data_IF_382313434218
#
_entry.id   IF_382313434218
#
_cell.length_a   1.000
_cell.length_b   1.000
_cell.length_c   1.000
_cell.angle_alpha   90.00
_cell.angle_beta   90.00
_cell.angle_gamma   90.00
#
_symmetry.space_group_name_H-M   'P 1'
#
loop_
_entity.id
_entity.type
_entity.pdbx_description
1 polymer ?
#
# COMPACT_ATOMS: atom_id res chain seq x y z
N UNK A 1 1.87 0.61 10.62
CA UNK A 1 1.45 -0.52 11.88
C UNK A 1 -0.10 -0.23 11.77
N UNK A 2 -1.12 -1.08 11.81
CA UNK A 2 -2.40 -0.93 11.98
C UNK A 2 -2.79 -1.31 13.43
N UNK A 3 -4.12 -1.15 14.20
CA UNK A 3 -4.23 -1.34 15.31
C UNK A 3 -4.15 -2.45 15.44
N UNK A 4 -4.42 -3.73 14.44
CA UNK A 4 -4.65 -5.30 14.70
C UNK A 4 -3.19 -6.10 14.40
N UNK A 5 -2.91 -5.07 13.65
CA UNK A 5 -1.43 -5.39 12.81
C UNK A 5 0.23 -4.68 13.37
N UNK A 6 0.63 -5.31 14.77
CA UNK A 6 1.84 -4.94 15.67
C UNK A 6 2.99 -4.80 14.93
N UNK A 7 2.98 -5.41 14.04
CA UNK A 7 4.10 -4.93 13.24
C UNK A 7 4.48 -3.95 12.88
N UNK A 8 5.84 -3.22 12.76
CA UNK A 8 6.65 -2.18 12.94
C UNK A 8 6.93 -1.97 10.79
N UNK A 9 6.01 -2.02 10.13
CA UNK A 9 6.64 -2.17 8.77
C UNK A 9 6.12 -0.68 8.07
N UNK A 10 6.51 0.06 7.28
CA UNK A 10 6.44 0.64 6.07
C UNK A 10 5.46 0.39 5.34
N UNK A 11 5.00 1.42 4.19
CA UNK A 11 4.35 1.02 2.30
C UNK A 11 4.78 0.28 1.50
N UNK A 12 6.46 -0.02 1.90
CA UNK A 12 7.58 0.10 1.00
C UNK A 12 7.31 -1.71 1.09
N UNK A 13 7.27 -2.41 0.11
CA UNK A 13 7.12 -3.98 0.27
C UNK A 13 8.52 -4.21 0.30
N UNK A 14 9.61 -5.66 0.49
CA UNK A 14 10.70 -6.06 0.41
C UNK A 14 11.33 -6.07 -0.57
N UNK A 15 12.41 -5.15 -0.78
CA UNK A 15 12.89 -5.35 -2.03
C UNK A 15 12.51 -3.58 -2.72
N UNK A 16 11.53 -2.97 -2.70
CA UNK A 16 11.28 -1.71 -3.62
C UNK A 16 9.71 -2.18 -4.10
N UNK A 17 8.98 -0.95 -4.61
CA UNK A 17 7.96 -1.56 -5.43
C UNK A 17 8.98 -1.42 -7.16
N UNK A 18 8.47 -2.54 -7.61
CA UNK A 18 9.03 -3.00 -9.13
C UNK A 18 8.90 -2.28 -9.92
N UNK A 19 10.05 -1.41 -10.51
CA UNK A 19 9.92 -0.11 -11.55
C UNK A 19 9.57 1.13 -10.80
N UNK A 20 9.57 1.49 -9.42
CA UNK A 20 9.24 2.69 -9.04
C UNK A 20 10.54 2.99 -8.16
N UNK A 21 10.95 2.08 -7.26
CA UNK A 21 11.80 2.37 -6.19
C UNK A 21 10.72 2.16 -4.77
N UNK A 22 11.65 2.64 -3.90
CA UNK A 22 10.61 3.33 -2.14
C UNK A 22 9.97 3.86 -2.43
N UNK A 23 9.21 4.36 -1.35
CA UNK A 23 8.46 5.16 -1.05
C UNK A 23 8.72 6.12 0.36
N UNK A 24 9.81 7.02 0.78
CA UNK A 24 10.04 7.69 1.41
C UNK A 24 9.23 8.98 1.71
N UNK A 25 7.76 9.69 1.23
CA UNK A 25 7.39 10.79 1.23
C UNK A 25 5.86 10.60 1.71
N UNK A 26 5.35 11.13 1.80
CA UNK A 26 3.82 11.73 2.33
C UNK A 26 2.82 10.24 0.93
N UNK A 27 2.24 9.59 1.18
CA UNK A 27 1.48 8.39 0.60
C UNK A 27 -0.09 8.87 0.45
N UNK A 28 -0.97 8.21 -0.52
CA UNK A 28 -1.82 8.07 -0.34
C UNK A 28 -2.91 6.75 -1.25
N UNK A 29 -3.28 5.68 -0.24
CA UNK A 29 -3.57 4.48 -1.07
C UNK A 29 -4.91 4.38 -1.23
N UNK A 30 -5.05 4.13 -2.81
CA UNK A 30 -6.26 4.43 -2.97
C UNK A 30 -7.27 2.80 -3.13
N UNK A 31 -8.34 2.74 -3.71
CA UNK A 31 -8.99 1.61 -3.78
C UNK A 31 -9.24 0.91 -5.20
N UNK A 32 -8.22 -0.02 -5.57
CA UNK A 32 -8.53 -0.32 -6.74
C UNK A 32 -7.21 0.10 -7.68
N UNK A 33 -7.06 -0.06 -9.05
CA UNK A 33 -5.93 0.35 -10.07
C UNK A 33 -6.29 1.81 -10.52
N UNK A 34 -5.58 2.55 -10.63
CA UNK A 34 -5.13 4.16 -11.48
C UNK A 34 -4.67 4.16 -12.81
N UNK A 35 -5.16 4.92 -13.56
CA UNK A 35 -4.64 5.28 -14.84
C UNK A 35 -3.19 5.34 -14.83
N UNK A 36 -2.72 4.87 -16.08
CA UNK A 36 -1.31 4.82 -16.26
C UNK A 36 0.23 3.43 -15.83
N UNK A 37 1.04 4.05 -16.31
CA UNK A 37 2.20 3.09 -15.97
C UNK A 37 2.93 4.30 -14.64
N UNK A 38 3.32 3.04 -13.54
CA UNK A 38 4.57 3.32 -12.14
C UNK A 38 5.27 4.44 -12.66
N UNK A 39 5.06 5.46 -12.05
CA UNK A 39 6.39 6.91 -11.90
C UNK A 39 5.31 7.89 -12.84
N UNK A 40 4.16 7.29 -13.60
CA UNK A 40 3.90 8.79 -14.13
C UNK A 40 3.04 9.45 -12.83
N UNK A 41 3.25 10.83 -13.09
CA UNK A 41 2.81 11.89 -12.42
C UNK A 41 1.21 11.97 -12.59
N UNK A 42 0.27 12.17 -11.09
CA UNK A 42 -1.10 12.02 -11.57
C UNK A 42 -1.94 13.05 -10.47
N UNK A 43 -2.68 14.00 -11.16
CA UNK A 43 -3.02 14.96 -10.31
C UNK A 43 -4.81 14.78 -9.81
N UNK A 44 -4.91 14.48 -8.76
CA UNK A 44 -6.12 13.73 -7.89
C UNK A 44 -6.88 15.19 -7.62
N UNK A 45 -8.23 15.25 -8.33
CA UNK A 45 -9.60 16.09 -8.00
C UNK A 45 -10.39 15.32 -7.24
N UNK A 46 -11.28 16.60 -6.50
CA UNK A 46 -12.18 16.04 -5.45
C UNK A 46 -13.31 15.99 -6.47
N UNK A 47 -14.25 15.02 -6.08
CA UNK A 47 -16.09 14.75 -6.61
C UNK A 47 -16.19 16.29 -7.22
N UNK A 48 -16.83 16.25 -7.93
CA UNK A 48 -17.66 17.85 -8.57
C UNK A 48 -19.05 17.07 -7.33
N UNK A 49 -19.49 16.42 -7.03
CA UNK A 49 -20.93 16.83 -6.34
C UNK A 49 -20.62 15.65 -5.01
N UNK A 50 -20.91 16.02 -3.97
CA UNK A 50 -21.12 14.96 -2.28
C UNK A 50 -20.84 13.79 -2.89
N UNK A 51 -20.73 12.68 -2.82
CA UNK A 51 -20.97 11.48 -2.15
C UNK A 51 -21.55 10.69 -1.05
N UNK A 52 -22.86 10.76 -1.37
CA UNK A 52 -23.50 10.20 -0.51
C UNK A 52 -23.75 8.26 -0.77
N UNK A 53 -23.56 8.34 -1.52
CA UNK A 53 -23.83 6.54 -1.66
C UNK A 53 -22.90 5.96 -0.17
N UNK A 54 -24.00 4.53 0.05
CA UNK A 54 -23.42 3.83 1.63
C UNK A 54 -21.97 3.30 1.05
N UNK A 55 -21.28 3.08 0.00
CA UNK A 55 -20.27 2.85 -0.26
C UNK A 55 -18.93 4.17 -0.21
N UNK A 56 -19.55 4.81 -0.83
CA UNK A 56 -19.03 6.32 -0.51
C UNK A 56 -18.78 6.50 1.32
N UNK A 57 -19.37 6.21 2.18
CA UNK A 57 -19.31 7.13 3.21
C UNK A 57 -18.63 5.48 4.54
N UNK A 58 -18.88 4.47 3.58
CA UNK A 58 -18.10 3.68 4.41
C UNK A 58 -16.79 4.01 5.14
N UNK A 59 -16.51 3.46 6.72
CA UNK A 59 -15.37 3.64 7.27
C UNK A 59 -14.99 2.56 7.02
N UNK A 60 -13.34 3.02 6.66
CA UNK A 60 -12.69 1.94 6.41
C UNK A 60 -11.52 1.91 7.56
N UNK A 61 -11.33 0.89 7.97
CA UNK A 61 -10.64 0.29 9.24
C UNK A 61 -9.47 -0.87 8.59
N UNK A 62 -8.18 -0.72 8.11
CA UNK A 62 -7.51 -1.39 7.89
C UNK A 62 -6.94 -2.46 8.72
N UNK A 63 -6.95 -3.75 8.57
CA UNK A 63 -6.85 -4.88 9.45
C UNK A 63 -5.05 -5.38 9.31
N UNK A 64 -4.88 -5.78 7.69
CA UNK A 64 -3.13 -5.81 7.34
C UNK A 64 -2.87 -5.25 5.78
N UNK A 65 -1.96 -5.45 5.93
CA UNK A 65 -1.42 -4.34 4.62
C UNK A 65 -0.04 -5.11 4.28
N UNK A 66 -0.15 -6.25 3.39
CA UNK A 66 1.04 -6.69 2.03
C UNK A 66 2.40 -5.85 2.09
N UNK A 67 3.11 -6.38 2.98
CA UNK A 67 4.56 -5.82 2.36
C UNK A 67 5.59 -6.96 2.03
N UNK A 68 5.22 -7.94 1.60
CA UNK A 68 5.47 -9.32 0.83
C UNK A 68 6.44 -8.62 -0.22
N UNK A 69 7.47 -8.87 -0.76
CA UNK A 69 8.05 -8.87 -2.12
C UNK A 69 7.04 -8.89 -3.23
N UNK A 70 7.18 -7.90 -4.22
CA UNK A 70 6.37 -8.37 -5.33
C UNK A 70 7.22 -8.78 -6.10
N UNK A 71 8.18 -9.03 -6.36
CA UNK A 71 9.48 -9.40 -7.12
C UNK A 71 9.46 -10.90 -6.96
N UNK A 72 8.71 -11.66 -7.90
CA UNK A 72 7.96 -13.07 -7.75
C UNK A 72 7.17 -13.38 -6.97
N UNK A 73 7.34 -14.46 -5.71
CA UNK A 73 6.19 -15.01 -4.98
C UNK A 73 6.73 -14.63 -3.55
N UNK A 74 6.53 -13.33 -3.29
CA UNK A 74 6.44 -12.77 -1.91
C UNK A 74 6.17 -13.90 -0.82
N UNK A 75 6.90 -14.25 0.09
CA UNK A 75 6.62 -15.25 1.59
C UNK A 75 6.74 -14.20 3.13
N UNK A 76 7.67 -13.17 3.10
CA UNK A 76 8.17 -12.99 3.89
C UNK A 76 7.93 -10.76 4.18
N UNK A 77 7.19 -10.68 5.12
CA UNK A 77 6.59 -9.56 5.44
C UNK A 77 7.45 -8.72 6.13
N UNK A 78 8.71 -9.14 6.66
CA UNK A 78 9.97 -8.48 6.91
C UNK A 78 10.98 -8.75 6.66
N UNK A 79 12.56 -7.58 6.95
CA UNK A 79 13.37 -9.10 6.41
C UNK A 79 13.68 -9.36 7.34
N UNK A 80 13.53 -9.30 8.83
CA UNK A 80 13.55 -10.13 10.02
C UNK A 80 13.02 -11.44 10.25
N UNK A 81 12.16 -11.48 9.49
CA UNK A 81 11.17 -12.67 9.24
C UNK A 81 11.89 -13.65 8.41
N UNK A 82 12.48 -12.92 6.95
CA UNK A 82 13.25 -13.70 6.03
C UNK A 82 15.03 -14.59 7.12
N UNK A 83 15.17 -13.15 7.79
CA UNK A 83 16.59 -13.67 8.19
C UNK A 83 16.70 -14.74 9.61
N UNK A 84 15.36 -15.06 10.07
CA UNK A 84 14.87 -15.71 11.35
C UNK A 84 14.21 -17.20 10.29
N UNK A 85 14.33 -16.87 9.26
CA UNK A 85 13.46 -18.35 8.67
C UNK A 85 14.77 -19.28 7.55
N UNK A 86 15.70 -18.15 7.74
CA UNK A 86 17.32 -19.15 7.42
C UNK A 86 18.30 -19.01 8.39
#
# INVERSE_FOLDING_TARGET
>A
MTENDLTEKGITPLGGFSHYGEVTQDWVMVKGCVMGCRKRLITMRKSLLPQVSRKATEKVELKFIDTASKFGHGRFQTSEEKAKFY
#
